data_IF_747252090027
#
_entry.id   IF_747252090027
#
_cell.length_a   1.000
_cell.length_b   1.000
_cell.length_c   1.000
_cell.angle_alpha   90.00
_cell.angle_beta   90.00
_cell.angle_gamma   90.00
#
_symmetry.space_group_name_H-M   'P 1'
#
loop_
_entity.id
_entity.type
_entity.pdbx_description
1 polymer ?
#
# COMPACT_ATOMS: atom_id res chain seq x y z
N UNK A 1 5.67 4.03 -23.61
CA UNK A 1 5.72 5.09 -21.97
C UNK A 1 5.47 5.02 -20.67
N UNK A 2 5.99 4.45 -19.54
CA UNK A 2 5.54 4.01 -18.66
C UNK A 2 4.62 4.89 -18.03
N UNK A 3 3.54 4.82 -17.37
CA UNK A 3 2.36 5.73 -16.69
C UNK A 3 1.93 6.38 -17.55
N UNK A 4 1.48 6.05 -18.73
CA UNK A 4 0.74 7.41 -19.91
C UNK A 4 -0.79 7.26 -19.24
N UNK A 5 -1.04 8.58 -19.67
CA UNK A 5 -2.65 8.77 -18.95
C UNK A 5 -3.10 8.67 -17.47
N UNK A 6 -1.88 8.77 -16.95
CA UNK A 6 -1.91 8.37 -15.40
C UNK A 6 -2.19 9.84 -14.45
N UNK A 7 -3.33 10.38 -13.81
CA UNK A 7 -3.42 10.91 -13.18
C UNK A 7 -3.37 10.58 -11.42
N UNK A 8 -3.09 12.06 -10.84
CA UNK A 8 -2.80 11.94 -9.30
C UNK A 8 -3.63 12.01 -8.52
N UNK A 9 -4.20 11.10 -7.07
CA UNK A 9 -5.22 11.27 -6.50
C UNK A 9 -5.09 11.19 -5.00
N UNK A 10 -3.58 11.21 -4.76
CA UNK A 10 -3.11 11.07 -3.19
C UNK A 10 -1.44 11.92 -3.71
N UNK A 11 -1.74 12.83 -2.97
CA UNK A 11 -0.55 13.84 -2.34
C UNK A 11 0.00 14.07 -1.40
N UNK A 12 1.26 13.31 -0.39
CA UNK A 12 1.74 13.68 0.68
C UNK A 12 3.14 13.56 1.12
N UNK A 13 3.38 14.08 1.96
CA UNK A 13 4.66 14.08 2.58
C UNK A 13 4.51 12.95 3.65
N UNK A 14 5.33 11.61 3.66
CA UNK A 14 5.85 10.72 4.36
C UNK A 14 7.32 10.83 4.81
N UNK A 15 6.45 11.07 6.27
CA UNK A 15 7.66 11.58 7.23
C UNK A 15 8.08 10.52 8.39
N UNK A 16 9.45 10.40 8.84
CA UNK A 16 9.54 9.67 9.64
C UNK A 16 10.73 10.13 10.64
N UNK A 17 10.45 11.07 11.72
CA UNK A 17 10.78 11.51 12.92
C UNK A 17 12.67 10.84 13.47
N UNK A 18 13.38 11.43 13.51
CA UNK A 18 14.92 10.70 13.77
C UNK A 18 14.62 10.23 15.42
N UNK A 19 16.05 9.02 15.45
CA UNK A 19 15.37 8.04 16.50
C UNK A 19 13.96 7.90 17.25
N UNK A 20 13.38 7.41 16.73
CA UNK A 20 12.20 6.95 16.91
C UNK A 20 11.39 5.76 16.06
N UNK A 21 11.76 4.57 17.40
CA UNK A 21 11.37 3.49 16.99
C UNK A 21 9.46 3.36 16.46
N UNK A 22 8.95 3.70 16.58
CA UNK A 22 7.58 4.06 16.79
C UNK A 22 7.12 4.45 14.98
N UNK A 23 8.22 4.86 14.28
CA UNK A 23 8.32 4.83 13.11
C UNK A 23 8.22 4.04 12.08
N UNK A 24 7.94 2.65 12.64
CA UNK A 24 8.03 1.96 11.57
C UNK A 24 6.60 1.29 11.31
N UNK A 25 6.83 1.09 9.77
CA UNK A 25 5.66 0.58 9.23
C UNK A 25 5.91 -1.14 8.76
N UNK A 26 4.98 -2.09 9.43
CA UNK A 26 5.32 -2.96 9.39
C UNK A 26 4.54 -3.57 7.78
N UNK A 27 5.13 -5.05 7.09
CA UNK A 27 4.54 -5.83 6.30
C UNK A 27 3.31 -5.36 5.95
N UNK A 28 2.98 -4.99 4.49
CA UNK A 28 1.31 -4.77 4.40
C UNK A 28 1.59 -4.48 2.70
N UNK A 29 -0.01 -4.27 2.22
CA UNK A 29 -0.41 -3.73 0.98
C UNK A 29 -0.47 -2.40 1.01
N UNK A 30 -0.91 -1.63 0.11
CA UNK A 30 -1.71 -0.10 -0.22
C UNK A 30 -2.78 -0.81 -0.27
N UNK A 31 -3.99 0.49 -0.10
CA UNK A 31 -5.60 0.46 -0.46
C UNK A 31 -5.55 -0.21 -1.69
N UNK A 32 -7.04 -1.30 -2.12
CA UNK A 32 -7.47 -1.08 -3.35
C UNK A 32 -7.80 0.86 -3.92
N UNK A 33 -7.65 0.98 -4.72
CA UNK A 33 -7.93 2.23 -5.38
C UNK A 33 -8.67 2.00 -6.65
N UNK A 34 -8.67 1.23 -7.46
CA UNK A 34 -9.28 0.66 -9.02
C UNK A 34 -9.37 -0.72 -8.84
N UNK A 35 -10.59 -1.08 -10.11
CA UNK A 35 -10.81 -2.32 -10.31
C UNK A 35 -9.24 -2.99 -10.75
N UNK A 36 -8.90 -3.96 -9.76
CA UNK A 36 -7.26 -4.41 -10.14
C UNK A 36 -7.45 -5.59 -10.96
N UNK A 37 -8.39 -5.89 -11.44
CA UNK A 37 -8.83 -6.81 -12.14
C UNK A 37 -8.73 -6.55 -14.06
N UNK A 38 -8.79 -5.17 -13.98
CA UNK A 38 -8.62 -4.59 -15.16
C UNK A 38 -7.39 -3.34 -15.22
N UNK A 39 -7.04 -2.74 -14.32
CA UNK A 39 -6.02 -2.12 -14.44
C UNK A 39 -5.32 -2.21 -13.16
N UNK A 40 -4.12 -1.19 -13.22
CA UNK A 40 -3.28 -1.08 -11.78
C UNK A 40 -3.00 0.71 -11.62
N UNK A 41 -3.29 0.57 -10.18
CA UNK A 41 -2.53 2.30 -9.47
C UNK A 41 -1.23 1.95 -8.83
N UNK A 42 -0.73 2.40 -8.70
CA UNK A 42 0.91 2.83 -8.30
C UNK A 42 1.35 3.51 -7.64
N UNK A 43 2.07 3.72 -5.86
CA UNK A 43 2.80 4.59 -5.41
C UNK A 43 3.93 5.33 -5.67
N UNK A 44 4.44 6.26 -6.37
CA UNK A 44 5.51 6.91 -6.54
C UNK A 44 5.94 7.13 -5.56
N UNK A 45 6.95 6.97 -4.93
CA UNK A 45 7.62 7.28 -3.66
C UNK A 45 8.87 7.51 -3.54
N UNK A 46 9.67 9.22 -3.70
CA UNK A 46 10.80 9.69 -3.62
C UNK A 46 11.35 10.35 -2.38
N UNK A 47 12.30 10.25 -1.89
CA UNK A 47 12.71 10.48 -0.49
C UNK A 47 13.46 11.74 -0.95
N UNK A 48 13.26 12.72 0.15
CA UNK A 48 14.30 13.87 0.16
C UNK A 48 15.83 14.29 0.46
N UNK A 49 16.06 13.11 1.11
CA UNK A 49 17.78 12.68 1.64
C UNK A 49 17.82 11.08 0.98
N UNK A 50 18.92 10.94 0.94
CA UNK A 50 19.56 9.71 0.95
C UNK A 50 18.89 9.03 1.98
N UNK A 51 18.29 7.32 1.52
CA UNK A 51 17.94 7.02 2.41
C UNK A 51 18.31 5.19 2.35
N UNK A 52 18.10 4.57 3.17
CA UNK A 52 18.21 3.03 3.13
C UNK A 52 18.00 2.39 4.40
N UNK A 53 18.33 1.41 4.91
CA UNK A 53 17.71 0.13 5.89
C UNK A 53 17.65 1.14 7.16
N UNK A 54 18.49 2.10 7.50
CA UNK A 54 18.93 3.01 8.77
C UNK A 54 18.17 3.88 8.93
N UNK A 55 17.19 4.80 8.15
CA UNK A 55 16.84 6.12 8.42
C UNK A 55 15.16 5.00 7.76
N UNK A 56 14.76 4.10 7.45
CA UNK A 56 13.47 4.09 7.12
C UNK A 56 13.32 3.98 6.22
N UNK A 57 14.20 3.57 4.83
CA UNK A 57 13.97 3.80 3.31
C UNK A 57 12.99 2.50 2.80
N UNK A 58 12.44 2.29 1.87
CA UNK A 58 11.89 1.06 1.64
C UNK A 58 12.55 -0.26 1.17
N UNK A 59 11.76 -1.41 2.12
CA UNK A 59 12.30 -2.74 1.55
C UNK A 59 10.78 -3.36 0.80
N UNK A 60 10.84 -4.26 0.19
CA UNK A 60 9.97 -4.44 -0.89
C UNK A 60 10.00 -6.09 -0.87
N UNK A 61 8.56 -7.09 -1.29
CA UNK A 61 9.11 -8.77 -1.55
C UNK A 61 8.60 -8.47 -3.21
N UNK A 62 9.38 -8.78 -3.87
CA UNK A 62 9.31 -8.68 -5.62
C UNK A 62 8.83 -9.73 -5.94
N UNK A 63 7.91 -9.17 -6.60
CA UNK A 63 6.76 -9.97 -7.59
C UNK A 63 5.34 -10.71 -6.33
N UNK A 64 5.27 -9.66 -5.09
CA UNK A 64 4.31 -10.41 -4.20
C UNK A 64 2.83 -9.88 -4.66
N UNK A 65 2.84 -8.76 -5.71
CA UNK A 65 1.29 -8.22 -5.96
C UNK A 65 0.87 -9.48 -6.95
N UNK A 66 1.33 -10.84 -6.84
CA UNK A 66 0.63 -12.03 -8.02
C UNK A 66 -0.15 -13.31 -6.96
N UNK A 67 0.44 -12.60 -5.85
CA UNK A 67 0.31 -13.82 -4.74
C UNK A 67 -1.25 -14.26 -4.48
N UNK A 68 -1.79 -12.79 -4.31
CA UNK A 68 -3.22 -12.81 -3.55
C UNK A 68 -4.11 -11.74 -4.40
N UNK A 69 -5.44 -11.74 -4.54
CA UNK A 69 -5.99 -10.89 -5.36
C UNK A 69 -7.12 -10.92 -4.09
N UNK A 70 -7.30 -9.95 -3.33
CA UNK A 70 -7.73 -9.32 -2.36
C UNK A 70 -7.69 -7.89 -2.25
N UNK A 71 -8.93 -7.17 -2.18
CA UNK A 71 -9.48 -6.15 -1.96
C UNK A 71 -9.01 -5.45 -0.27
N UNK A 72 -8.44 -4.37 -0.11
CA UNK A 72 -7.52 -3.82 0.75
C UNK A 72 -8.19 -2.56 0.98
N UNK A 73 -7.92 -1.89 2.10
CA UNK A 73 -8.36 -1.02 2.87
C UNK A 73 -8.69 -1.03 4.35
N UNK A 74 -9.04 0.30 5.02
CA UNK A 74 -8.77 0.65 6.57
C UNK A 74 -9.75 -0.73 7.23
N UNK A 75 -9.02 -1.33 7.93
CA UNK A 75 -9.06 -2.41 9.04
C UNK A 75 -9.13 -4.02 8.00
N UNK A 76 -8.73 -4.17 6.71
CA UNK A 76 -9.06 -5.37 6.30
C UNK A 76 -8.02 -6.11 7.15
N UNK A 77 -7.94 -7.26 6.68
CA UNK A 77 -6.86 -8.07 7.14
C UNK A 77 -5.58 -8.37 6.40
N UNK A 78 -4.39 -8.05 6.91
CA UNK A 78 -3.36 -8.47 5.93
C UNK A 78 -3.05 -9.84 5.74
N UNK A 79 -3.46 -10.37 4.40
CA UNK A 79 -3.31 -11.90 4.09
C UNK A 79 -1.83 -12.48 4.21
N UNK A 80 -0.45 -11.68 4.86
CA UNK A 80 0.41 -11.76 4.49
C UNK A 80 0.86 -11.92 6.29
N UNK A 81 -0.05 -11.61 7.04
CA UNK A 81 0.50 -11.73 8.49
C UNK A 81 0.98 -13.12 9.39
N UNK A 82 0.22 -14.11 8.74
CA UNK A 82 0.83 -15.23 9.38
C UNK A 82 2.33 -15.35 8.79
N UNK A 83 3.06 -15.16 7.61
CA UNK A 83 4.67 -15.61 7.48
C UNK A 83 5.35 -14.53 7.67
N UNK A 84 4.47 -13.31 8.14
CA UNK A 84 5.60 -11.73 7.88
C UNK A 84 7.33 -11.99 8.58
N UNK A 85 7.63 -13.08 9.39
CA UNK A 85 8.65 -13.22 9.67
C UNK A 85 9.32 -13.65 8.69
N UNK A 86 8.47 -15.11 8.95
CA UNK A 86 9.41 -15.13 7.02
C UNK A 86 9.96 -14.28 5.72
N UNK A 87 8.82 -13.88 5.63
CA UNK A 87 8.64 -13.02 4.33
C UNK A 87 9.85 -11.54 4.65
N UNK A 88 10.06 -11.42 5.98
CA UNK A 88 11.22 -10.26 6.50
C UNK A 88 12.32 -11.03 6.29
N UNK A 89 12.70 -12.15 6.73
CA UNK A 89 13.82 -12.40 6.89
C UNK A 89 14.61 -13.23 5.20
N UNK A 90 13.46 -13.49 4.37
CA UNK A 90 13.97 -14.33 3.56
C UNK A 90 13.33 -13.56 1.81
N UNK A 91 12.26 -12.43 2.04
CA UNK A 91 11.89 -12.25 0.79
C UNK A 91 11.56 -10.56 0.63
N UNK A 92 12.03 -9.99 1.61
CA UNK A 92 11.89 -8.84 1.37
C UNK A 92 13.22 -7.86 1.45
N UNK A 93 13.31 -7.20 0.09
CA UNK A 93 15.14 -6.76 -0.08
C UNK A 93 14.67 -4.76 -0.05
N UNK A 94 15.37 -4.46 0.68
CA UNK A 94 16.17 -3.04 0.92
C UNK A 94 16.53 -2.35 -0.67
N UNK A 95 15.50 -1.41 -0.46
CA UNK A 95 15.59 -0.03 -2.44
C UNK A 95 16.26 0.90 -1.75
N UNK A 96 18.10 0.51 -1.39
CA UNK A 96 18.62 2.15 -1.31
C UNK A 96 18.21 3.33 -2.65
N UNK A 97 17.47 4.35 -2.23
CA UNK A 97 17.38 5.71 -3.35
C UNK A 97 18.88 6.74 -2.26
N UNK A 98 18.76 7.19 -3.29
CA UNK A 98 19.47 8.74 -3.02
C UNK A 98 18.52 9.92 -3.15
N UNK A 99 18.64 10.95 -2.59
CA UNK A 99 17.47 12.32 -2.92
C UNK A 99 17.85 12.46 -4.75
N UNK A 100 16.03 12.64 -4.45
CA UNK A 100 15.45 12.07 -6.06
C UNK A 100 15.43 11.57 -6.86
N UNK A 101 15.86 10.27 -6.39
CA UNK A 101 15.43 9.21 -7.16
C UNK A 101 14.12 8.35 -6.45
N UNK A 102 13.43 8.24 -7.42
CA UNK A 102 11.97 7.40 -7.09
C UNK A 102 11.83 5.64 -6.98
N UNK A 103 11.18 5.27 -6.36
CA UNK A 103 10.82 3.96 -6.54
C UNK A 103 9.51 4.10 -6.74
N UNK A 104 8.81 3.10 -7.75
CA UNK A 104 7.30 3.36 -8.33
C UNK A 104 7.26 1.74 -8.72
N UNK A 105 5.89 1.46 -8.08
CA UNK A 105 5.44 0.10 -7.39
C UNK A 105 3.68 0.15 -7.46
N UNK A 106 3.44 -1.86 -7.63
CA UNK A 106 2.26 -1.55 -7.80
C UNK A 106 1.71 -1.30 -6.26
N UNK A 107 0.43 -0.76 -5.71
CA UNK A 107 -0.35 -0.77 -4.51
C UNK A 107 -0.75 -2.15 -3.85
N UNK A 108 -0.46 -3.23 -4.45
CA UNK A 108 -0.76 -4.73 -4.25
C UNK A 108 0.56 -5.49 -3.70
N UNK A 109 1.74 -4.16 -4.03
CA UNK A 109 3.10 -5.23 -3.74
C UNK A 109 3.17 -4.90 -2.35
N UNK A 110 3.96 -6.17 -1.20
CA UNK A 110 4.11 -6.52 -0.72
C UNK A 110 5.22 -5.58 -0.28
N UNK A 111 5.06 -4.58 1.05
CA UNK A 111 6.40 -3.41 1.79
C UNK A 111 6.37 -3.79 2.69
N UNK A 112 7.71 -2.45 3.18
CA UNK A 112 7.68 -2.14 4.88
C UNK A 112 8.86 -1.33 5.06
N UNK A 113 8.45 -0.87 5.57
CA UNK A 113 9.33 0.20 6.00
C UNK A 113 10.38 0.15 7.75
N UNK A 114 11.33 -0.17 7.39
CA UNK A 114 12.03 0.06 9.48
C UNK A 114 11.83 1.23 9.76
N UNK A 115 11.83 1.62 11.09
CA UNK A 115 12.32 2.72 12.21
C UNK A 115 13.24 3.49 11.43
N UNK A 116 12.98 4.85 11.78
CA UNK A 116 14.19 5.95 11.15
C UNK A 116 15.36 6.03 12.52
N UNK A 117 16.35 4.85 12.50
CA UNK A 117 17.44 5.19 13.44
C UNK A 117 18.24 5.76 13.04
N UNK A 118 18.58 7.06 12.11
CA UNK A 118 19.62 7.64 12.52
C UNK A 118 19.03 9.54 13.10
N UNK A 119 20.16 10.10 12.68
CA UNK A 119 20.15 11.48 13.31
C UNK A 119 19.29 12.70 13.04
N UNK A 120 18.38 11.92 11.90
CA UNK A 120 18.25 12.90 10.71
C UNK A 120 16.24 12.80 10.58
N UNK A 121 15.61 13.40 10.14
CA UNK A 121 14.45 13.25 10.19
C UNK A 121 14.55 12.99 8.30
N UNK A 122 13.73 11.93 8.19
CA UNK A 122 13.72 11.28 6.88
C UNK A 122 12.24 12.13 6.42
N UNK A 123 12.35 12.41 5.58
CA UNK A 123 10.83 13.30 4.47
C UNK A 123 11.22 12.78 3.36
N UNK A 124 9.83 12.21 2.43
CA UNK A 124 9.68 11.12 1.24
C UNK A 124 8.43 12.19 0.87
N UNK A 125 8.40 12.66 -0.18
CA UNK A 125 7.35 12.95 -1.09
C UNK A 125 6.45 11.35 -1.33
N UNK A 126 5.35 11.33 -1.77
CA UNK A 126 4.34 10.25 -1.95
C UNK A 126 3.33 10.37 -2.77
N UNK A 127 3.31 9.33 -4.01
CA UNK A 127 1.95 10.20 -4.62
C UNK A 127 1.21 8.66 -5.46
N UNK A 128 0.27 8.53 -4.91
CA UNK A 128 -1.02 7.78 -5.59
C UNK A 128 -1.78 7.90 -6.86
N UNK A 129 -1.29 7.61 -8.24
CA UNK A 129 -1.52 7.29 -9.43
C UNK A 129 -2.32 6.28 -9.65
N UNK A 130 -3.41 6.43 -10.80
CA UNK A 130 -3.95 5.63 -11.39
C UNK A 130 -4.18 5.87 -12.68
N UNK A 131 -4.66 4.99 -13.85
CA UNK A 131 -4.86 5.54 -14.89
C UNK A 131 -6.23 6.49 -14.93
N UNK A 132 -6.08 6.92 -15.81
CA UNK A 132 -6.81 8.64 -15.95
C UNK A 132 -8.39 7.89 -16.23
N UNK A 133 -9.01 7.21 -17.07
CA UNK A 133 -10.07 6.64 -16.56
C UNK A 133 -10.78 5.62 -16.09
N UNK A 134 -9.52 5.33 -14.85
CA UNK A 134 -10.29 4.33 -13.78
C UNK A 134 -11.10 5.68 -13.09
N UNK A 135 -12.38 4.24 -12.54
CA UNK A 135 -13.11 4.82 -11.39
C UNK A 135 -12.63 4.77 -10.06
N UNK A 136 -12.12 5.65 -9.56
CA UNK A 136 -12.09 5.27 -8.00
C UNK A 136 -12.72 4.24 -7.15
N UNK A 137 -11.80 3.63 -6.62
CA UNK A 137 -12.89 2.52 -5.60
C UNK A 137 -12.55 2.81 -3.96
N UNK A 138 -13.13 2.63 -2.81
CA UNK A 138 -12.95 2.86 -1.47
C UNK A 138 -13.78 1.47 -0.96
N UNK A 139 -12.80 1.04 -0.45
CA UNK A 139 -13.24 -0.61 0.85
C UNK A 139 -13.47 -0.04 1.89
N UNK A 140 -14.84 0.02 2.05
CA UNK A 140 -15.60 0.21 3.82
C UNK A 140 -15.46 -1.33 4.63
N UNK A 141 -15.41 -1.49 5.76
CA UNK A 141 -15.78 -2.35 6.63
C UNK A 141 -15.88 -1.49 8.10
N UNK A 142 -17.49 -1.65 8.30
CA UNK A 142 -18.12 -1.49 9.57
C UNK A 142 -17.77 -2.03 10.65
N UNK A 143 -16.52 -1.68 11.40
CA UNK A 143 -16.30 -2.61 12.52
C UNK A 143 -16.88 -2.32 13.69
N UNK A 144 -18.25 -1.92 13.84
CA UNK A 144 -19.46 -2.21 15.09
C UNK A 144 -20.41 -2.94 14.52
N UNK A 145 -20.70 -3.38 12.77
CA UNK A 145 -21.63 -4.31 12.76
C UNK A 145 -21.19 -5.81 13.24
N UNK A 146 -21.68 -7.12 14.11
CA UNK A 146 -21.74 -7.72 14.43
C UNK A 146 -21.27 -9.02 13.49
N UNK A 147 -21.62 -8.73 11.85
CA UNK A 147 -21.31 -9.13 10.71
C UNK A 147 -21.35 -8.17 9.67
N UNK A 148 -19.96 -7.34 10.15
CA UNK A 148 -19.75 -6.60 9.02
C UNK A 148 -19.43 -7.27 7.45
N UNK A 149 -20.31 -6.97 6.48
CA UNK A 149 -19.40 -7.07 5.31
C UNK A 149 -19.13 -6.27 4.46
N UNK A 150 -17.73 -6.47 3.74
CA UNK A 150 -17.28 -5.51 3.12
C UNK A 150 -17.86 -4.91 2.16
N UNK A 151 -17.63 -3.65 2.13
CA UNK A 151 -18.82 -2.62 0.97
C UNK A 151 -17.82 -2.29 0.29
N UNK A 152 -18.16 -1.81 -0.89
CA UNK A 152 -17.59 -1.34 -2.24
C UNK A 152 -18.04 0.19 -2.42
N UNK A 153 -17.07 1.05 -2.33
CA UNK A 153 -18.10 2.28 -3.10
C UNK A 153 -17.25 3.09 -4.19
N UNK A 154 -18.01 3.71 -5.21
CA UNK A 154 -17.19 4.57 -6.14
C UNK A 154 -17.47 5.86 -5.45
N UNK A 155 -15.99 6.39 -5.45
CA UNK A 155 -15.76 7.44 -5.46
C UNK A 155 -15.03 8.86 -5.94
N UNK A 156 -15.23 9.60 -6.04
CA UNK A 156 -14.20 10.85 -6.60
C UNK A 156 -12.99 11.12 -6.19
N UNK A 157 -12.24 12.13 -6.99
CA UNK A 157 -10.71 12.25 -7.07
C UNK A 157 -10.59 12.89 -5.51
N UNK A 158 -11.53 13.99 -5.08
CA UNK A 158 -11.52 14.57 -3.93
C UNK A 158 -11.71 13.89 -2.33
N UNK A 159 -12.17 12.93 -2.80
CA UNK A 159 -12.60 11.98 -1.67
C UNK A 159 -11.41 11.77 -0.55
N UNK A 160 -9.97 11.49 -0.91
CA UNK A 160 -8.88 11.17 -0.22
C UNK A 160 -8.28 12.50 0.62
N UNK A 161 -8.91 13.67 0.38
CA UNK A 161 -8.23 15.01 0.75
C UNK A 161 -9.37 15.22 2.05
N UNK A 162 -10.42 14.74 2.39
CA UNK A 162 -11.38 14.95 3.23
C UNK A 162 -11.53 13.80 3.65
N UNK A 163 -11.57 12.77 3.73
CA UNK A 163 -12.08 11.02 3.91
C UNK A 163 -11.80 11.36 5.71
N UNK A 164 -12.15 10.93 6.17
CA UNK A 164 -11.12 10.35 7.71
C UNK A 164 -11.61 9.05 8.13
N UNK A 165 -10.43 8.31 8.26
CA UNK A 165 -10.32 7.05 8.04
C UNK A 165 -11.40 6.43 8.62
N UNK A 166 -11.84 5.02 8.26
CA UNK A 166 -12.88 4.80 9.10
C UNK A 166 -14.33 5.18 9.26
N UNK A 167 -14.55 6.15 8.31
CA UNK A 167 -15.83 6.87 8.24
C UNK A 167 -16.58 6.13 7.31
N UNK A 168 -17.52 5.89 6.97
CA UNK A 168 -18.78 5.41 5.75
C UNK A 168 -18.07 6.36 4.59
N UNK A 169 -17.98 6.32 3.75
CA UNK A 169 -17.75 6.52 2.12
C UNK A 169 -19.00 7.48 2.28
N UNK A 170 -18.99 8.91 1.52
CA UNK A 170 -20.32 9.42 1.24
C UNK A 170 -20.28 9.23 -0.93
N UNK A 171 -19.74 8.11 -0.85
CA UNK A 171 -19.54 7.93 -2.46
C UNK A 171 -20.69 7.06 -2.70
N UNK A 172 -20.51 6.64 -3.97
CA UNK A 172 -22.06 5.48 -4.51
C UNK A 172 -21.47 4.16 -4.62
N UNK A 173 -22.37 4.04 -3.67
CA UNK A 173 -22.52 2.23 -2.90
C UNK A 173 -22.22 1.70 -3.99
N UNK A 174 -21.52 0.52 -4.46
CA UNK A 174 -21.35 -0.38 -5.81
C UNK A 174 -22.05 -1.59 -5.52
N UNK A 175 -22.22 -1.94 -3.90
CA UNK A 175 -22.41 -3.20 -3.45
C UNK A 175 -21.49 -3.89 -2.03
N UNK A 176 -22.07 -4.67 -1.61
CA UNK A 176 -21.56 -5.65 -0.83
C UNK A 176 -20.29 -6.72 -1.64
N UNK A 177 -19.17 -6.79 -1.05
CA UNK A 177 -18.27 -7.83 -1.71
C UNK A 177 -17.70 -8.79 -1.06
N UNK A 178 -17.65 -9.72 -1.62
CA UNK A 178 -16.84 -10.94 -0.54
C UNK A 178 -15.41 -10.82 -0.73
N UNK A 179 -14.94 -10.95 0.22
CA UNK A 179 -13.68 -10.64 0.64
C UNK A 179 -12.79 -11.65 1.56
N UNK A 180 -13.19 -13.31 1.14
CA UNK A 180 -12.49 -13.71 1.94
C UNK A 180 -10.41 -14.06 1.55
N UNK A 181 -10.04 -13.51 2.38
CA UNK A 181 -8.77 -13.76 3.00
C UNK A 181 -8.10 -15.09 2.74
N UNK A 182 -7.25 -15.55 1.83
CA UNK A 182 -6.59 -16.89 1.05
C UNK A 182 -5.55 -16.80 2.36
N UNK A 183 -5.62 -18.57 2.65
CA UNK A 183 -4.85 -18.85 3.15
C UNK A 183 -3.45 -19.03 2.32
N UNK A 184 -2.24 -18.45 2.31
CA UNK A 184 -0.93 -18.53 1.46
C UNK A 184 -0.44 -19.49 2.33
N UNK A 185 -0.02 -20.80 0.99
CA UNK A 185 1.07 -21.73 1.61
C UNK A 185 2.26 -20.86 1.05
N UNK A 186 3.47 -21.81 1.66
CA UNK A 186 4.88 -21.12 2.32
C UNK A 186 5.82 -21.28 0.60
N UNK A 187 4.83 -22.00 -0.54
CA UNK A 187 5.29 -22.85 -1.86
C UNK A 187 5.29 -21.50 -2.53
N UNK A 188 4.00 -20.98 -2.34
CA UNK A 188 3.22 -19.72 -3.36
C UNK A 188 4.09 -18.69 -2.93
N UNK A 189 4.90 -17.94 -1.62
CA UNK A 189 6.00 -17.16 -1.83
C UNK A 189 6.86 -17.40 -2.32
N UNK A 190 7.45 -18.66 -2.61
CA UNK A 190 8.76 -18.69 -3.67
C UNK A 190 8.32 -18.67 -4.78
N UNK A 191 6.84 -18.87 -5.64
CA UNK A 191 6.78 -18.81 -6.92
C UNK A 191 7.12 -17.54 -7.85
N UNK A 192 6.88 -16.29 -6.73
CA UNK A 192 6.80 -15.07 -7.81
C UNK A 192 8.62 -14.70 -7.20
N UNK A 193 9.27 -15.03 -7.16
CA UNK A 193 10.90 -14.66 -6.67
C UNK A 193 11.74 -14.83 -8.27
N UNK A 194 11.21 -15.95 -8.79
CA UNK A 194 11.84 -16.81 -10.15
C UNK A 194 11.32 -15.80 -11.48
#
# INVERSE_FOLDING_TARGET
MFLDDYRCVVGNFVVKEHSRPETEVSLHQDWTFVDERLMRSVNVWCPLIDTDASNGGQSIFKGSHRIVDVLRGPYFPNPFVTHAATIAEKYLMDVPLRAGQAIIYDHALVHATPPNQSRQTRVAANMVLVPGEAQLLHCYLDQDAPRARPELFAIDDGFFLHNKIGDRPGGRFLGYVDNAIPAIALDQLALVTA
#
